data_IF_134566231884
#
_entry.id   IF_134566231884
#
_cell.length_a   1.000
_cell.length_b   1.000
_cell.length_c   1.000
_cell.angle_alpha   90.00
_cell.angle_beta   90.00
_cell.angle_gamma   90.00
#
_symmetry.space_group_name_H-M   'P 1'
#
loop_
_entity.id
_entity.type
_entity.pdbx_description
1 polymer ?
#
# COMPACT_ATOMS: atom_id res chain seq x y z
N UNK A 1 -25.59 -11.01 -23.61
CA UNK A 1 -24.11 -10.94 -22.03
C UNK A 1 -22.98 -10.88 -22.79
N UNK A 2 -21.87 -10.69 -22.85
CA UNK A 2 -20.20 -10.45 -23.22
C UNK A 2 -20.14 -11.48 -21.91
N UNK A 3 -19.98 -12.84 -22.56
CA UNK A 3 -19.20 -13.78 -21.40
C UNK A 3 -17.60 -13.58 -21.40
N UNK A 4 -17.48 -14.36 -20.25
CA UNK A 4 -15.72 -14.45 -20.15
C UNK A 4 -15.73 -15.46 -20.46
N UNK A 5 -14.62 -15.91 -21.26
CA UNK A 5 -13.91 -17.35 -21.80
C UNK A 5 -13.21 -17.68 -20.68
N UNK A 6 -12.57 -16.91 -19.33
CA UNK A 6 -11.99 -17.62 -18.36
C UNK A 6 -11.51 -16.11 -17.92
N UNK A 7 -11.86 -17.19 -16.11
CA UNK A 7 -11.70 -15.90 -15.27
C UNK A 7 -10.65 -16.62 -14.44
N UNK A 8 -9.41 -15.69 -13.76
CA UNK A 8 -8.74 -16.26 -12.86
C UNK A 8 -9.05 -15.55 -11.39
N UNK A 9 -8.92 -16.50 -10.34
CA UNK A 9 -8.98 -15.56 -9.23
C UNK A 9 -7.65 -15.82 -8.30
N UNK A 10 -8.06 -14.59 -7.37
CA UNK A 10 -6.33 -15.12 -6.12
C UNK A 10 -7.50 -15.13 -5.03
N UNK A 11 -7.68 -15.73 -4.37
CA UNK A 11 -8.54 -16.18 -3.10
C UNK A 11 -7.95 -15.22 -1.79
N UNK A 12 -6.59 -15.25 -2.10
CA UNK A 12 -5.97 -14.69 -0.96
C UNK A 12 -6.01 -13.07 -0.65
N UNK A 13 -6.96 -12.46 -1.84
CA UNK A 13 -7.26 -11.16 -1.74
C UNK A 13 -8.64 -11.29 -0.70
N UNK A 14 -9.57 -12.23 -0.64
CA UNK A 14 -10.49 -12.02 0.31
C UNK A 14 -10.17 -13.00 1.90
N UNK A 15 -11.15 -12.10 3.00
CA UNK A 15 -11.01 -12.13 4.43
C UNK A 15 -10.63 -13.79 4.25
N UNK A 16 -9.61 -14.06 5.05
CA UNK A 16 -9.44 -15.74 5.30
C UNK A 16 -8.77 -16.57 4.28
N UNK A 17 -8.91 -15.41 3.15
CA UNK A 17 -7.96 -16.16 2.21
C UNK A 17 -6.12 -16.65 2.07
N UNK A 18 -5.56 -15.97 2.79
CA UNK A 18 -4.29 -16.03 2.79
C UNK A 18 -3.72 -17.30 2.69
N UNK A 19 -2.92 -17.75 1.84
CA UNK A 19 -2.73 -19.56 2.00
C UNK A 19 -3.34 -20.23 1.16
N UNK A 20 -4.15 -19.98 0.02
CA UNK A 20 -4.98 -20.46 -0.79
C UNK A 20 -4.61 -20.47 -2.14
N UNK A 21 -4.98 -21.51 -3.09
CA UNK A 21 -4.17 -22.01 -4.68
C UNK A 21 -5.35 -20.58 -5.17
N UNK A 22 -4.74 -20.40 -6.68
CA UNK A 22 -5.68 -19.64 -7.12
C UNK A 22 -6.24 -20.47 -7.78
N UNK A 23 -7.65 -19.71 -8.45
CA UNK A 23 -8.53 -20.88 -9.18
C UNK A 23 -8.70 -20.30 -10.40
N UNK A 24 -8.60 -21.44 -11.23
CA UNK A 24 -8.70 -20.84 -13.00
C UNK A 24 -10.16 -21.50 -13.26
N UNK A 25 -11.46 -20.76 -13.24
CA UNK A 25 -12.51 -21.23 -14.20
C UNK A 25 -12.44 -20.83 -15.66
N UNK A 26 -12.62 -22.22 -16.82
CA UNK A 26 -12.46 -21.36 -18.35
C UNK A 26 -13.44 -22.27 -18.46
N UNK A 27 -14.09 -21.65 -20.12
CA UNK A 27 -14.89 -22.68 -20.89
C UNK A 27 -13.93 -24.18 -21.23
N UNK A 28 -14.73 -25.50 -21.21
CA UNK A 28 -13.94 -26.24 -21.44
C UNK A 28 -13.63 -26.24 -23.18
N UNK A 29 -14.15 -26.04 -23.86
CA UNK A 29 -13.68 -25.68 -25.13
C UNK A 29 -12.17 -24.55 -25.82
N UNK A 30 -11.45 -24.41 -24.43
CA UNK A 30 -10.35 -23.92 -24.42
C UNK A 30 -9.55 -24.37 -23.78
N UNK A 31 -9.89 -25.63 -23.20
CA UNK A 31 -8.78 -26.80 -23.28
C UNK A 31 -8.50 -27.36 -24.55
N UNK A 32 -6.96 -27.06 -24.76
CA UNK A 32 -6.61 -27.69 -26.40
C UNK A 32 -5.82 -28.88 -25.57
N UNK A 33 -5.41 -29.48 -24.43
CA UNK A 33 -4.54 -29.92 -23.78
C UNK A 33 -4.95 -31.82 -23.80
N UNK A 34 -6.14 -31.68 -24.32
CA UNK A 34 -6.86 -33.34 -23.99
C UNK A 34 -5.88 -34.34 -24.64
N UNK A 35 -5.37 -33.74 -25.66
CA UNK A 35 -4.38 -34.97 -26.51
C UNK A 35 -2.75 -34.64 -26.42
N UNK A 36 -2.49 -33.55 -25.07
CA UNK A 36 -0.92 -33.53 -24.82
C UNK A 36 -0.66 -33.42 -23.10
N UNK A 37 0.14 -33.64 -23.15
CA UNK A 37 0.86 -33.30 -21.31
C UNK A 37 0.20 -32.18 -20.75
N UNK A 38 -0.39 -32.14 -19.72
CA UNK A 38 -0.78 -31.44 -18.66
C UNK A 38 0.17 -30.05 -18.47
N UNK A 39 -0.42 -28.67 -18.19
CA UNK A 39 0.33 -27.96 -17.97
C UNK A 39 1.76 -28.08 -16.94
N UNK A 40 1.39 -29.06 -16.13
CA UNK A 40 2.45 -29.17 -15.00
C UNK A 40 2.18 -31.08 -14.97
N UNK A 41 3.61 -31.71 -15.29
CA UNK A 41 3.11 -33.22 -15.22
C UNK A 41 3.41 -33.40 -13.76
N UNK A 42 2.89 -34.62 -13.00
CA UNK A 42 3.55 -35.55 -11.99
C UNK A 42 2.44 -36.43 -11.65
N UNK A 43 2.96 -37.21 -10.40
CA UNK A 43 1.92 -37.95 -9.83
C UNK A 43 0.65 -37.46 -9.63
N UNK A 44 -0.98 -38.56 -9.80
CA UNK A 44 -1.72 -37.78 -9.94
C UNK A 44 -2.62 -37.11 -11.25
N UNK A 45 -1.90 -36.99 -12.20
CA UNK A 45 -1.75 -36.49 -13.61
C UNK A 45 -2.15 -37.44 -14.86
N UNK A 46 -1.43 -38.83 -14.30
CA UNK A 46 -1.14 -39.82 -15.14
C UNK A 46 -2.35 -40.83 -14.65
N UNK A 47 -3.03 -41.31 -15.62
CA UNK A 47 -3.46 -43.02 -15.42
C UNK A 47 -2.59 -44.31 -15.61
N UNK A 48 -1.51 -44.28 -16.47
CA UNK A 48 -0.62 -44.92 -17.03
C UNK A 48 1.20 -44.54 -17.57
N UNK A 49 2.30 -44.46 -17.08
CA UNK A 49 3.35 -44.66 -17.56
C UNK A 49 4.39 -45.24 -17.54
N UNK A 50 5.29 -45.11 -18.32
CA UNK A 50 6.36 -46.24 -18.54
C UNK A 50 8.03 -45.58 -18.54
N UNK A 51 8.67 -45.98 -18.88
CA UNK A 51 10.13 -45.51 -18.40
C UNK A 51 10.60 -45.93 -20.13
N UNK A 52 9.87 -45.93 -21.31
CA UNK A 52 10.29 -46.32 -22.64
C UNK A 52 10.31 -45.09 -23.75
N UNK A 53 9.16 -45.10 -23.69
CA UNK A 53 8.58 -43.75 -24.49
C UNK A 53 7.58 -42.82 -23.48
N UNK A 54 7.73 -41.82 -23.74
CA UNK A 54 6.61 -40.59 -23.42
C UNK A 54 5.38 -40.54 -24.28
N UNK A 55 5.39 -40.93 -25.59
CA UNK A 55 4.25 -41.24 -26.48
C UNK A 55 3.24 -42.29 -25.74
N UNK A 56 3.82 -43.21 -24.93
CA UNK A 56 2.66 -44.27 -24.15
C UNK A 56 2.05 -43.78 -22.62
N UNK A 57 2.57 -42.30 -22.56
CA UNK A 57 2.13 -41.62 -21.23
C UNK A 57 0.58 -41.71 -21.30
N UNK A 58 -0.17 -42.08 -20.85
CA UNK A 58 -1.65 -42.12 -20.25
C UNK A 58 -2.09 -41.16 -19.59
N UNK A 59 -2.18 -40.03 -19.79
CA UNK A 59 -3.18 -38.74 -18.84
C UNK A 59 -4.48 -39.25 -18.23
N UNK A 60 -4.93 -38.29 -17.29
CA UNK A 60 -6.46 -38.76 -17.09
C UNK A 60 -7.21 -37.80 -17.88
N UNK A 61 -8.78 -38.49 -18.62
CA UNK A 61 -9.17 -37.42 -19.22
C UNK A 61 -9.85 -35.91 -18.81
N UNK A 62 -10.41 -35.93 -16.92
CA UNK A 62 -10.47 -35.22 -16.16
C UNK A 62 -9.85 -33.82 -16.48
N UNK A 63 -10.32 -32.64 -16.81
CA UNK A 63 -9.74 -31.36 -16.94
C UNK A 63 -9.05 -31.12 -15.52
N UNK A 64 -9.52 -31.44 -14.51
CA UNK A 64 -9.11 -30.98 -12.42
C UNK A 64 -7.94 -31.51 -12.58
N UNK A 65 -8.44 -32.87 -12.39
CA UNK A 65 -7.11 -33.94 -12.11
C UNK A 65 -6.18 -33.75 -12.75
N UNK A 66 -5.84 -33.87 -14.38
CA UNK A 66 -4.98 -33.45 -15.09
C UNK A 66 -4.05 -32.13 -14.56
N UNK A 67 -4.52 -31.22 -14.31
CA UNK A 67 -4.06 -29.86 -13.89
C UNK A 67 -4.11 -29.55 -12.45
N UNK A 68 -4.13 -30.52 -11.54
CA UNK A 68 -4.04 -30.57 -10.01
C UNK A 68 -2.56 -31.82 -10.09
N UNK A 69 -1.49 -31.49 -10.26
CA UNK A 69 -0.25 -32.55 -10.17
C UNK A 69 0.12 -32.27 -9.00
N UNK A 70 0.26 -33.77 -8.43
CA UNK A 70 1.19 -34.13 -7.11
C UNK A 70 0.32 -34.49 -6.20
N UNK A 71 0.37 -34.19 -4.67
CA UNK A 71 -0.20 -34.11 -3.43
C UNK A 71 -1.06 -32.92 -4.15
N UNK A 72 -2.67 -32.92 -3.94
CA UNK A 72 -3.04 -31.57 -3.92
C UNK A 72 -3.17 -30.77 -2.88
N UNK A 73 -3.54 -29.49 -3.13
CA UNK A 73 -3.28 -28.64 -2.05
C UNK A 73 -4.46 -28.58 -1.13
N UNK A 74 -5.38 -29.93 -0.62
CA UNK A 74 -6.80 -30.15 -0.10
C UNK A 74 -6.80 -29.19 1.28
N UNK A 75 -6.14 -28.41 1.94
CA UNK A 75 -6.30 -27.77 3.08
C UNK A 75 -6.65 -26.25 2.64
N UNK A 76 -5.88 -25.79 1.34
CA UNK A 76 -5.91 -24.89 0.88
C UNK A 76 -6.82 -24.51 0.43
N UNK A 77 -7.97 -25.69 -0.65
CA UNK A 77 -8.57 -25.38 -1.46
C UNK A 77 -9.76 -25.21 -0.53
N UNK A 78 -9.65 -26.33 0.58
CA UNK A 78 -11.01 -26.01 1.48
C UNK A 78 -10.85 -24.39 2.31
N UNK A 79 -9.73 -23.71 2.60
CA UNK A 79 -9.84 -22.65 2.77
C UNK A 79 -10.20 -21.64 2.13
N UNK A 80 -10.19 -21.57 0.62
CA UNK A 80 -10.55 -21.11 -0.58
C UNK A 80 -11.92 -21.02 -0.61
N UNK A 81 -12.81 -22.18 -0.44
CA UNK A 81 -14.44 -21.93 -0.30
C UNK A 81 -14.65 -21.49 0.88
N UNK A 82 -13.85 -21.33 2.20
CA UNK A 82 -14.32 -20.73 3.38
C UNK A 82 -14.34 -19.71 3.24
N UNK A 83 -13.13 -18.62 2.73
CA UNK A 83 -12.95 -17.70 2.10
C UNK A 83 -14.30 -16.85 1.74
N UNK A 84 -15.13 -17.89 0.45
CA UNK A 84 -15.77 -17.39 -0.62
C UNK A 84 -17.17 -17.12 0.00
N UNK A 85 -17.18 -18.52 1.65
CA UNK A 85 -18.50 -18.61 2.47
C UNK A 85 -18.48 -17.24 3.39
N UNK A 86 -17.73 -16.94 3.53
CA UNK A 86 -17.47 -15.84 4.49
C UNK A 86 -17.89 -14.16 3.64
N UNK A 87 -17.46 -14.46 2.74
CA UNK A 87 -17.84 -13.14 1.73
C UNK A 87 -19.06 -12.94 1.02
N UNK A 88 -19.57 -14.29 0.60
CA UNK A 88 -21.07 -14.03 0.59
C UNK A 88 -22.28 -14.39 2.00
N UNK A 89 -21.64 -14.64 3.34
CA UNK A 89 -22.09 -14.45 4.30
C UNK A 89 -22.17 -13.02 4.90
N UNK A 90 -21.26 -12.42 4.79
CA UNK A 90 -21.39 -10.89 4.81
C UNK A 90 -21.33 -10.35 3.79
N UNK A 91 -21.51 -10.45 2.84
CA UNK A 91 -21.94 -9.73 1.83
C UNK A 91 -23.77 -10.14 0.68
N UNK A 92 -24.62 -10.79 1.98
CA UNK A 92 -25.67 -10.85 1.74
C UNK A 92 -26.53 -9.26 1.84
N UNK A 93 -27.36 -9.57 1.18
CA UNK A 93 -28.17 -8.31 0.63
C UNK A 93 -27.68 -6.96 0.08
N UNK A 94 -26.01 -7.39 -0.47
CA UNK A 94 -25.23 -6.16 -0.86
C UNK A 94 -24.69 -5.20 -0.23
N UNK A 95 -24.31 -5.94 1.50
CA UNK A 95 -24.06 -5.13 2.40
C UNK A 95 -22.23 -4.30 1.95
N UNK A 96 -22.00 -5.79 1.35
CA UNK A 96 -20.22 -5.41 0.89
C UNK A 96 -20.14 -4.42 0.28
N UNK A 97 -20.79 -4.20 -1.14
CA UNK A 97 -20.89 -3.36 -2.05
C UNK A 97 -21.32 -1.98 -1.82
N UNK A 98 -22.19 -1.69 -0.85
CA UNK A 98 -23.22 -0.41 -0.13
C UNK A 98 -21.40 -0.11 0.47
N UNK A 99 -21.57 -0.59 1.90
CA UNK A 99 -20.14 -0.08 2.66
C UNK A 99 -19.41 0.19 1.34
N UNK A 100 -18.40 -0.46 0.66
CA UNK A 100 -17.57 0.08 -0.34
C UNK A 100 -17.92 1.23 -1.23
N UNK A 101 -18.91 1.40 -1.74
CA UNK A 101 -19.36 2.62 -2.12
C UNK A 101 -19.47 3.27 -1.65
N UNK A 102 -20.02 3.64 -0.08
CA UNK A 102 -19.99 5.05 0.65
C UNK A 102 -18.57 5.33 1.72
N UNK A 103 -17.80 4.62 1.56
CA UNK A 103 -16.06 4.34 1.40
C UNK A 103 -15.62 5.25 1.06
N UNK A 104 -15.94 4.48 -0.75
CA UNK A 104 -15.42 5.32 -1.85
C UNK A 104 -15.74 6.65 -2.16
N UNK A 105 -17.19 7.04 -2.10
CA UNK A 105 -17.48 8.20 -1.80
C UNK A 105 -17.11 9.21 -1.22
N UNK A 106 -17.38 8.83 0.31
CA UNK A 106 -16.68 9.83 1.19
C UNK A 106 -14.98 10.12 1.02
N UNK A 107 -14.47 9.09 1.20
CA UNK A 107 -13.06 9.20 0.78
C UNK A 107 -12.12 9.90 -0.57
N UNK A 108 -13.24 9.91 -1.43
CA UNK A 108 -12.70 10.90 -2.42
C UNK A 108 -13.22 11.93 -2.70
N UNK A 109 -14.32 12.47 -2.28
CA UNK A 109 -15.06 13.76 -1.92
C UNK A 109 -13.97 14.80 -0.69
N UNK A 110 -12.82 14.17 0.24
CA UNK A 110 -12.55 14.54 0.77
C UNK A 110 -10.79 14.58 0.15
N UNK A 111 -10.37 13.66 -0.35
CA UNK A 111 -9.17 13.50 -1.10
C UNK A 111 -8.93 14.58 -2.27
N UNK A 112 -10.32 14.94 -3.27
CA UNK A 112 -10.47 15.90 -4.14
C UNK A 112 -10.32 17.34 -3.36
N UNK A 113 -11.07 17.78 -2.44
CA UNK A 113 -11.14 18.97 -1.78
C UNK A 113 -9.77 19.29 -1.55
N UNK A 114 -9.20 18.46 -0.75
CA UNK A 114 -7.44 18.60 -0.63
C UNK A 114 -6.49 19.19 -2.31
N UNK A 115 -6.20 20.65 -2.00
CA UNK A 115 -5.79 20.79 -2.91
C UNK A 115 -3.76 20.35 -2.98
N UNK A 116 -3.21 19.64 -1.79
CA UNK A 116 -2.22 19.51 -1.67
C UNK A 116 -1.95 17.57 -1.99
N UNK A 117 -3.38 17.05 -2.43
CA UNK A 117 -3.34 15.69 -2.53
C UNK A 117 -3.74 15.88 -4.44
N UNK A 118 -3.22 14.75 -4.78
CA UNK A 118 -3.63 14.38 -6.49
C UNK A 118 -4.03 12.83 -6.00
N UNK A 119 -5.24 11.93 -7.04
CA UNK A 119 -5.76 11.06 -6.81
C UNK A 119 -5.30 10.71 -8.23
N UNK A 120 -4.35 9.73 -8.16
CA UNK A 120 -3.96 9.30 -9.73
C UNK A 120 -4.77 8.34 -9.98
N UNK A 121 -5.36 8.57 -11.33
CA UNK A 121 -6.04 7.68 -12.75
C UNK A 121 -7.47 8.65 -12.89
N UNK A 122 -8.64 7.81 -13.62
CA UNK A 122 -10.06 8.44 -13.33
C UNK A 122 -10.64 8.91 -12.65
N UNK A 123 -11.27 10.01 -12.04
CA UNK A 123 -11.24 10.43 -10.42
C UNK A 123 -13.32 10.42 -11.00
N UNK A 124 -13.72 9.68 -12.03
CA UNK A 124 -15.11 10.20 -12.00
C UNK A 124 -15.79 8.86 -11.97
N UNK A 125 -14.92 7.92 -12.44
CA UNK A 125 -15.20 6.01 -12.39
C UNK A 125 -15.56 5.77 -11.29
N UNK A 126 -16.78 4.99 -11.77
CA UNK A 126 -16.62 3.69 -10.01
C UNK A 126 -15.60 3.16 -9.62
N UNK A 127 -15.14 3.22 -8.49
CA UNK A 127 -14.04 2.05 -7.93
C UNK A 127 -14.34 1.56 -6.95
N UNK A 128 -13.60 0.73 -6.69
CA UNK A 128 -13.28 0.29 -5.41
C UNK A 128 -12.72 0.87 -4.33
N UNK A 129 -13.16 1.28 -2.71
CA UNK A 129 -12.08 2.05 -1.96
C UNK A 129 -10.72 1.81 -1.30
N UNK A 130 -10.62 2.29 -3.05
CA UNK A 130 -8.73 1.96 -3.11
C UNK A 130 -7.93 3.07 -3.83
N UNK A 131 -6.98 4.14 -3.18
CA UNK A 131 -6.79 5.49 -3.71
C UNK A 131 -5.38 5.38 -4.17
N UNK A 132 -4.85 5.35 -4.97
CA UNK A 132 -3.35 5.82 -5.86
C UNK A 132 -2.94 7.14 -6.03
N UNK A 133 -2.30 8.08 -4.80
CA UNK A 133 -1.90 9.25 -4.49
C UNK A 133 -1.05 10.05 -4.89
N UNK A 134 -0.39 10.92 -5.10
CA UNK A 134 0.40 12.13 -4.71
C UNK A 134 0.01 13.40 -3.85
N UNK A 135 1.34 13.27 -2.68
CA UNK A 135 0.90 14.25 -1.82
C UNK A 135 2.00 15.37 -2.23
N UNK A 136 2.00 16.67 -2.22
CA UNK A 136 2.67 17.40 -2.18
C UNK A 136 2.92 19.14 -1.26
N UNK A 137 4.18 19.13 -1.32
CA UNK A 137 4.13 20.30 -0.05
C UNK A 137 3.33 21.33 0.05
N UNK A 138 2.73 22.37 0.98
CA UNK A 138 2.04 23.22 0.40
C UNK A 138 2.98 24.68 0.36
N UNK A 139 2.27 25.34 -0.08
CA UNK A 139 3.17 26.79 -1.03
C UNK A 139 4.56 27.05 -2.18
N UNK A 140 4.14 25.79 -2.67
CA UNK A 140 4.89 25.90 -4.06
C UNK A 140 4.50 26.74 -4.87
N UNK A 141 4.98 28.49 -5.08
CA UNK A 141 4.53 28.65 -5.87
C UNK A 141 5.65 29.34 -7.02
N UNK A 142 6.55 28.90 -7.33
CA UNK A 142 7.56 29.08 -7.93
C UNK A 142 8.35 27.34 -8.07
N UNK A 143 8.43 27.40 -10.06
CA UNK A 143 9.14 25.89 -10.27
C UNK A 143 8.22 24.52 -10.32
N UNK A 144 9.04 24.15 -10.50
CA UNK A 144 8.18 22.25 -10.82
C UNK A 144 7.67 21.63 -9.12
N UNK A 145 6.33 21.87 -9.28
CA UNK A 145 6.02 21.08 -8.37
C UNK A 145 5.95 19.57 -7.60
N UNK A 146 7.41 19.15 -6.87
CA UNK A 146 7.53 17.72 -6.80
C UNK A 146 6.57 17.35 -5.43
N UNK A 147 5.92 16.14 -5.73
CA UNK A 147 5.43 15.71 -4.48
C UNK A 147 6.34 14.95 -3.50
N UNK A 148 5.86 14.84 -2.51
CA UNK A 148 6.76 14.25 -1.03
C UNK A 148 7.13 12.46 -1.95
N UNK A 149 8.09 11.82 -1.63
CA UNK A 149 8.21 10.29 -1.77
C UNK A 149 7.33 9.18 -1.55
N UNK A 150 6.44 8.83 -2.48
CA UNK A 150 5.45 7.97 -2.28
C UNK A 150 6.11 6.56 -1.08
N UNK A 151 6.68 6.51 -1.09
CA UNK A 151 7.33 5.25 0.28
C UNK A 151 7.75 5.85 1.69
N UNK A 152 8.11 7.49 1.63
CA UNK A 152 8.31 8.36 2.58
C UNK A 152 6.67 8.76 2.66
N UNK A 153 5.73 9.23 2.42
CA UNK A 153 4.39 9.22 3.29
C UNK A 153 3.75 8.41 3.86
N UNK A 154 3.87 7.16 2.88
CA UNK A 154 3.98 5.74 3.27
C UNK A 154 4.21 5.14 4.56
N UNK A 155 5.76 5.45 4.63
CA UNK A 155 6.45 5.34 6.13
C UNK A 155 5.84 6.91 7.36
N UNK A 156 5.38 7.85 7.32
CA UNK A 156 5.06 8.82 8.58
C UNK A 156 3.85 8.38 8.28
N UNK A 157 2.87 7.59 7.49
CA UNK A 157 1.43 7.16 7.74
C UNK A 157 1.41 5.98 8.82
N UNK A 158 2.65 5.45 9.01
CA UNK A 158 3.06 4.07 9.63
C UNK A 158 4.05 4.99 11.05
N UNK A 159 4.59 5.29 11.00
CA UNK A 159 5.47 5.93 12.11
C UNK A 159 4.65 6.34 13.39
N UNK A 160 4.03 7.63 12.29
CA UNK A 160 2.69 8.65 13.48
C UNK A 160 1.63 7.97 13.86
N UNK A 161 1.02 6.87 13.02
CA UNK A 161 -0.56 6.70 13.21
C UNK A 161 -1.04 5.09 13.04
N UNK A 162 0.25 4.43 12.84
CA UNK A 162 0.53 2.83 12.70
C UNK A 162 -0.35 2.50 11.41
N UNK A 163 -1.08 3.09 10.53
CA UNK A 163 -1.44 3.27 9.02
C UNK A 163 -0.33 2.56 7.93
N UNK A 164 -0.85 1.22 7.93
CA UNK A 164 -0.02 0.76 6.73
C UNK A 164 -0.52 0.34 5.39
N UNK A 165 0.03 1.64 4.85
CA UNK A 165 0.13 1.86 3.50
C UNK A 165 1.16 1.22 2.68
N UNK A 166 0.59 1.24 0.96
CA UNK A 166 1.96 1.13 0.14
C UNK A 166 2.36 2.42 -0.67
N UNK A 167 4.06 1.98 -0.46
CA UNK A 167 4.72 2.93 -1.72
C UNK A 167 5.47 2.33 -2.53
N UNK A 168 5.27 3.19 -3.81
CA UNK A 168 5.80 2.72 -5.14
C UNK A 168 4.90 2.53 -6.30
N UNK A 169 5.29 2.14 -7.67
CA UNK A 169 4.78 1.72 -8.58
C UNK A 169 3.35 0.89 -8.56
N UNK A 170 2.91 0.12 -7.62
CA UNK A 170 2.28 -1.23 -7.40
C UNK A 170 2.40 -2.13 -8.62
N UNK A 171 3.48 -2.45 -9.09
CA UNK A 171 3.85 -3.64 -10.23
C UNK A 171 3.28 -3.43 -11.18
N UNK A 172 2.60 -1.94 -11.46
CA UNK A 172 2.01 -1.06 -12.90
C UNK A 172 3.20 -0.50 -13.61
N UNK A 173 4.37 -0.81 -13.72
CA UNK A 173 5.45 0.12 -14.20
C UNK A 173 5.06 0.53 -15.33
N UNK A 174 4.61 0.15 -16.42
CA UNK A 174 4.39 1.37 -17.70
C UNK A 174 3.21 1.95 -17.83
N UNK A 175 2.19 1.92 -16.73
CA UNK A 175 0.87 2.44 -15.94
C UNK A 175 1.43 3.64 -15.39
N UNK A 176 2.15 3.57 -14.63
CA UNK A 176 2.94 4.46 -13.83
C UNK A 176 3.86 5.41 -14.48
N UNK A 177 4.40 5.27 -15.82
CA UNK A 177 4.92 6.32 -16.84
C UNK A 177 4.03 6.93 -17.17
N UNK A 178 2.67 6.37 -17.76
CA UNK A 178 1.41 6.97 -18.22
C UNK A 178 0.78 8.06 -17.07
N UNK A 179 0.75 7.80 -16.27
CA UNK A 179 0.07 8.38 -14.65
C UNK A 179 1.13 9.43 -14.74
N UNK A 180 2.02 9.37 -14.22
CA UNK A 180 3.45 10.57 -13.97
C UNK A 180 4.02 11.40 -14.85
N UNK A 181 3.42 11.06 -16.11
CA UNK A 181 4.03 12.06 -17.09
C UNK A 181 5.85 11.58 -17.78
N UNK A 182 6.30 9.97 -17.61
CA UNK A 182 7.27 9.36 -17.94
C UNK A 182 7.53 8.98 -19.06
N UNK A 183 7.65 10.25 -20.40
CA UNK A 183 7.75 10.02 -21.52
C UNK A 183 9.35 8.78 -21.54
N UNK A 184 9.87 8.45 -23.03
CA UNK A 184 10.73 7.64 -23.50
C UNK A 184 11.55 7.99 -22.88
N UNK A 185 12.41 9.14 -23.47
CA UNK A 185 13.87 10.06 -22.42
C UNK A 185 14.11 9.61 -21.30
N UNK A 186 12.80 10.22 -20.30
CA UNK A 186 13.04 10.23 -19.05
C UNK A 186 12.91 8.73 -18.45
N UNK A 187 12.11 8.04 -19.52
CA UNK A 187 12.48 6.51 -18.57
C UNK A 187 13.14 5.96 -19.15
N UNK A 188 14.37 6.21 -20.24
CA UNK A 188 15.35 5.69 -20.49
C UNK A 188 16.77 6.29 -19.55
N UNK A 189 16.37 7.90 -19.01
CA UNK A 189 17.31 8.34 -18.16
C UNK A 189 16.93 7.63 -16.92
N UNK A 190 16.05 7.47 -16.12
CA UNK A 190 15.82 6.48 -15.04
C UNK A 190 16.39 5.17 -15.07
N UNK A 191 16.07 3.73 -16.24
CA UNK A 191 16.76 3.24 -16.38
C UNK A 191 18.23 3.08 -16.16
N UNK A 192 18.78 3.87 -16.65
CA UNK A 192 20.35 4.39 -16.91
C UNK A 192 20.56 4.53 -15.10
N UNK A 193 20.30 5.45 -14.08
CA UNK A 193 20.62 5.19 -12.63
C UNK A 193 20.45 4.10 -11.91
N UNK A 194 19.61 3.43 -12.57
CA UNK A 194 18.60 1.81 -11.58
C UNK A 194 20.11 0.76 -12.08
N UNK A 195 20.51 0.85 -13.40
CA UNK A 195 21.45 -0.27 -13.94
C UNK A 195 22.94 0.48 -13.08
N UNK A 196 23.18 1.79 -12.57
CA UNK A 196 24.08 1.95 -11.65
C UNK A 196 24.17 1.58 -10.30
N UNK A 197 22.70 0.98 -9.96
CA UNK A 197 22.49 0.70 -8.86
C UNK A 197 21.45 1.62 -7.79
N UNK A 198 21.09 2.75 -8.53
CA UNK A 198 20.61 3.75 -8.23
C UNK A 198 18.56 3.31 -8.60
N UNK A 199 18.24 2.14 -7.20
CA UNK A 199 16.96 1.88 -7.29
C UNK A 199 15.79 3.20 -7.16
N UNK A 200 16.37 4.04 -5.45
CA UNK A 200 15.50 4.72 -5.24
C UNK A 200 15.01 6.11 -5.93
N UNK A 201 15.65 6.25 -8.01
CA UNK A 201 15.08 6.91 -8.52
C UNK A 201 13.98 6.32 -8.94
N UNK A 202 13.19 5.14 -8.72
CA UNK A 202 11.98 4.48 -9.40
C UNK A 202 11.09 6.00 -8.96
N UNK A 203 10.00 6.15 -9.74
CA UNK A 203 8.94 7.16 -9.48
C UNK A 203 7.89 6.39 -9.13
N UNK A 204 7.19 6.51 -8.15
CA UNK A 204 5.73 6.19 -8.11
C UNK A 204 5.01 7.16 -7.29
N UNK A 205 3.82 6.02 -6.13
CA UNK A 205 2.88 6.91 -5.43
C UNK A 205 2.40 6.25 -4.22
N UNK A 206 1.71 6.67 -3.08
CA UNK A 206 1.58 6.20 -1.98
C UNK A 206 -0.22 5.85 -2.46
N UNK A 207 -0.59 4.32 -1.46
CA UNK A 207 -1.76 3.56 -1.69
C UNK A 207 -2.18 3.65 -0.64
N UNK A 208 -3.43 3.53 -0.43
CA UNK A 208 -4.44 3.10 0.90
C UNK A 208 -5.30 2.67 0.52
N UNK A 209 -5.62 1.20 1.08
CA UNK A 209 -6.98 0.55 0.80
C UNK A 209 -7.87 0.37 1.95
N UNK A 210 -9.17 1.23 2.17
CA UNK A 210 -10.32 0.94 2.87
C UNK A 210 -11.06 -0.16 2.97
N UNK A 211 -11.28 -0.97 3.39
CA UNK A 211 -11.66 -2.23 3.49
C UNK A 211 -12.64 -2.43 4.15
N UNK A 212 -14.10 -3.27 3.56
CA UNK A 212 -15.34 -2.71 3.91
C UNK A 212 -15.66 -3.40 5.85
N UNK A 213 -15.08 -3.94 6.08
CA UNK A 213 -14.96 -4.34 7.90
C UNK A 213 -13.97 -3.43 8.26
N UNK A 214 -13.61 -2.00 8.10
CA UNK A 214 -13.17 -1.14 9.24
C UNK A 214 -14.55 -0.49 9.45
N UNK A 215 -14.05 -0.07 10.74
CA UNK A 215 -15.14 0.81 11.03
C UNK A 215 -14.97 2.51 10.47
N UNK A 216 -16.17 2.99 10.97
CA UNK A 216 -16.10 4.49 10.31
C UNK A 216 -15.23 5.42 10.89
N UNK A 217 -14.79 5.08 12.05
CA UNK A 217 -13.95 5.91 12.85
C UNK A 217 -12.04 5.47 12.31
N UNK A 218 -11.57 4.30 11.68
CA UNK A 218 -10.81 3.97 11.44
C UNK A 218 -11.14 4.33 9.53
N UNK A 219 -11.53 4.56 9.43
CA UNK A 219 -12.07 5.15 7.66
C UNK A 219 -12.17 6.86 7.68
N UNK A 220 -12.06 6.99 9.00
CA UNK A 220 -12.34 8.92 9.17
C UNK A 220 -10.53 9.18 9.89
N UNK A 221 -10.00 8.13 10.69
CA UNK A 221 -8.69 8.23 10.44
C UNK A 221 -7.44 8.03 9.90
N UNK A 222 -8.07 6.92 8.97
CA UNK A 222 -6.77 7.31 7.96
C UNK A 222 -7.13 8.53 6.90
N UNK A 223 -7.88 8.77 6.76
CA UNK A 223 -8.45 9.72 5.88
C UNK A 223 -7.62 11.82 7.00
N UNK A 224 -7.67 11.37 7.82
CA UNK A 224 -7.19 12.57 8.40
C UNK A 224 -5.83 12.22 8.67
N UNK A 225 -5.24 10.97 8.18
CA UNK A 225 -3.78 10.90 8.73
C UNK A 225 -3.55 11.33 7.08
N UNK A 226 -4.10 11.00 6.35
CA UNK A 226 -3.77 11.79 4.66
C UNK A 226 -3.43 12.95 4.98
N UNK A 227 -4.47 13.31 5.13
CA UNK A 227 -4.21 15.27 5.56
C UNK A 227 -3.49 15.91 6.11
N UNK A 228 -3.22 15.49 7.26
CA UNK A 228 -1.73 15.99 7.89
C UNK A 228 -0.81 15.53 7.60
N UNK A 229 -0.52 14.53 6.39
CA UNK A 229 0.86 14.36 5.72
C UNK A 229 0.86 15.11 4.67
N UNK A 230 -0.49 15.61 4.40
CA UNK A 230 -0.13 16.62 3.25
C UNK A 230 -0.25 18.11 4.04
N UNK A 231 -0.48 18.51 4.80
CA UNK A 231 -0.32 19.75 5.47
C UNK A 231 1.02 20.20 5.90
N UNK A 232 1.53 19.02 6.46
CA UNK A 232 2.66 18.90 7.80
C UNK A 232 3.84 18.25 7.44
N UNK A 233 3.52 17.02 6.13
CA UNK A 233 4.47 15.72 6.04
C UNK A 233 5.76 16.10 5.21
N UNK A 234 6.34 17.20 4.88
CA UNK A 234 7.34 17.63 4.48
C UNK A 234 7.99 18.17 5.56
N UNK A 235 7.43 18.80 6.84
CA UNK A 235 8.74 19.13 7.97
C UNK A 235 9.03 17.96 8.52
N UNK A 236 9.23 16.83 8.23
CA UNK A 236 9.33 15.73 8.54
C UNK A 236 10.44 15.16 8.13
N UNK A 237 10.71 15.52 6.45
CA UNK A 237 11.83 14.96 5.85
C UNK A 237 13.12 15.06 6.76
N UNK A 238 13.72 16.20 7.50
CA UNK A 238 14.99 16.00 7.70
C UNK A 238 15.03 14.90 8.70
N UNK A 239 14.40 14.49 9.48
CA UNK A 239 14.15 13.16 10.43
C UNK A 239 14.24 12.16 9.58
N UNK A 240 14.70 11.84 8.63
CA UNK A 240 14.44 10.18 7.74
C UNK A 240 16.03 10.59 6.99
N UNK A 241 16.46 9.28 6.86
CA UNK A 241 17.16 9.65 5.95
C UNK A 241 16.75 8.49 4.41
N UNK A 242 16.82 9.13 3.00
CA UNK A 242 16.46 8.21 2.51
C UNK A 242 17.69 7.59 1.94
N UNK A 243 17.53 6.73 1.27
CA UNK A 243 18.92 5.46 0.78
C UNK A 243 18.84 5.46 -0.93
N UNK A 244 19.83 5.80 -1.29
CA UNK A 244 19.35 5.93 -3.12
C UNK A 244 19.46 4.71 -3.38
N UNK A 245 19.93 3.40 -3.37
CA UNK A 245 19.73 2.17 -3.68
C UNK A 245 18.82 1.81 -3.79
N UNK A 246 18.06 1.74 -2.06
CA UNK A 246 16.99 1.06 -2.32
C UNK A 246 15.58 1.70 -2.55
N UNK A 247 15.96 2.95 -2.39
CA UNK A 247 14.51 3.65 -2.12
C UNK A 247 13.81 4.01 -0.94
N UNK A 248 14.33 3.56 0.28
CA UNK A 248 13.85 3.21 1.29
C UNK A 248 13.69 4.53 2.27
N UNK A 249 13.23 5.01 3.27
CA UNK A 249 13.22 6.10 4.25
C UNK A 249 13.09 5.16 5.04
N UNK A 250 14.80 5.98 6.43
CA UNK A 250 14.60 5.13 7.56
C UNK A 250 15.06 6.57 8.68
N UNK A 251 13.99 6.52 9.98
CA UNK A 251 14.00 7.38 10.53
C UNK A 251 15.86 7.07 11.82
N UNK A 252 16.05 8.67 11.78
CA UNK A 252 17.29 9.42 12.51
C UNK A 252 17.16 9.26 13.39
N UNK A 253 17.51 8.40 14.82
CA UNK A 253 17.13 8.70 15.90
C UNK A 253 17.64 9.45 16.50
N UNK A 254 19.43 9.77 16.60
CA UNK A 254 20.47 10.87 16.22
C UNK A 254 19.59 12.29 16.44
N UNK A 255 19.27 12.48 14.85
CA UNK A 255 18.84 13.63 14.72
C UNK A 255 17.44 14.61 15.47
N UNK A 256 16.53 13.22 15.63
CA UNK A 256 15.33 13.61 16.15
C UNK A 256 15.53 14.18 17.61
N UNK A 257 16.88 13.39 18.31
CA UNK A 257 16.99 13.18 19.78
C UNK A 257 17.96 14.60 19.99
N UNK A 258 18.44 15.12 18.85
CA UNK A 258 19.42 16.18 18.78
C UNK A 258 18.09 17.60 18.62
N UNK A 259 17.20 17.45 17.98
CA UNK A 259 15.70 18.31 17.80
C UNK A 259 15.13 18.57 19.17
N UNK A 260 14.67 17.46 19.54
CA UNK A 260 14.23 17.29 21.17
C UNK A 260 14.62 18.10 21.85
N UNK A 261 16.33 17.56 22.30
CA UNK A 261 16.81 18.44 23.26
C UNK A 261 17.29 20.03 22.82
N UNK A 262 17.31 20.35 21.92
CA UNK A 262 17.14 21.86 21.32
C UNK A 262 16.13 22.54 21.29
N UNK A 263 14.90 21.77 21.04
CA UNK A 263 14.07 22.52 21.74
C UNK A 263 13.15 22.53 23.40
N UNK A 264 13.78 21.55 24.17
CA UNK A 264 13.79 21.72 25.70
C UNK A 264 14.85 22.62 25.99
N UNK A 265 15.79 22.93 25.09
CA UNK A 265 16.55 23.96 26.04
C UNK A 265 16.43 25.52 25.07
N UNK A 266 15.96 25.44 24.08
CA UNK A 266 15.10 26.95 23.26
C UNK A 266 13.86 27.07 24.50
N UNK A 267 12.77 26.63 24.91
CA UNK A 267 11.29 26.43 25.96
C UNK A 267 11.45 26.87 26.95
N UNK A 268 12.78 27.04 27.51
CA UNK A 268 13.22 27.39 28.87
C UNK A 268 12.14 26.90 29.79
N UNK A 269 12.62 25.53 30.15
CA UNK A 269 12.07 24.93 32.12
C UNK A 269 10.94 24.88 32.35
N UNK A 270 10.00 25.29 31.46
CA UNK A 270 8.62 25.05 31.86
C UNK A 270 7.47 24.02 31.13
N UNK A 271 7.33 22.82 31.79
CA UNK A 271 6.84 21.54 31.53
C UNK A 271 7.34 20.79 31.19
N UNK A 272 8.50 20.15 32.41
CA UNK A 272 8.64 18.82 32.39
C UNK A 272 7.60 18.43 33.60
N UNK A 273 6.51 17.84 33.16
CA UNK A 273 5.68 16.90 34.79
C UNK A 273 4.51 16.14 34.11
N UNK A 274 3.64 16.75 32.74
CA UNK A 274 2.59 16.08 33.00
C UNK A 274 2.45 14.86 31.63
N UNK A 275 3.70 14.67 30.70
CA UNK A 275 3.43 13.42 29.62
C UNK A 275 4.00 12.08 30.15
N UNK A 276 4.79 12.05 31.39
CA UNK A 276 5.55 11.20 31.66
C UNK A 276 4.10 9.99 32.34
N UNK A 277 3.58 10.70 33.50
CA UNK A 277 2.32 10.20 34.18
C UNK A 277 1.33 9.65 33.55
N UNK A 278 0.81 10.51 32.02
CA UNK A 278 0.04 9.99 31.51
C UNK A 278 0.01 8.94 30.99
N UNK A 279 1.46 8.39 30.84
CA UNK A 279 1.56 6.56 30.37
C UNK A 279 1.68 6.10 31.43
N UNK A 280 1.89 6.09 32.85
CA UNK A 280 2.19 5.25 33.62
C UNK A 280 0.95 5.12 34.46
N UNK A 281 -0.31 6.11 34.14
CA UNK A 281 -1.83 5.69 34.93
C UNK A 281 -2.54 4.89 34.21
N UNK A 282 -2.62 4.76 32.79
CA UNK A 282 -3.44 4.07 31.94
C UNK A 282 -2.85 2.03 32.08
N UNK A 283 -1.51 2.00 32.25
CA UNK A 283 -1.03 0.66 32.56
C UNK A 283 -2.02 -0.74 33.49
N UNK A 284 -2.13 0.30 34.45
CA UNK A 284 -2.89 -0.35 35.46
C UNK A 284 -5.06 -0.17 35.23
N UNK A 285 -5.60 0.14 34.08
CA UNK A 285 -6.51 0.03 33.89
C UNK A 285 -6.53 -0.59 32.38
N UNK A 286 -5.97 -0.91 31.56
CA UNK A 286 -6.47 -2.05 30.15
C UNK A 286 -6.53 -3.53 30.49
N UNK A 287 -7.18 -3.57 31.60
CA UNK A 287 -7.99 -5.15 31.90
C UNK A 287 -9.40 -4.92 31.75
N UNK A 288 -9.69 -4.68 30.91
CA UNK A 288 -11.22 -4.94 30.52
C UNK A 288 -12.02 -3.84 29.64
N UNK A 289 -12.94 -4.56 29.12
CA UNK A 289 -13.91 -3.69 27.75
C UNK A 289 -13.40 -2.74 26.65
N UNK A 290 -14.13 -3.40 25.59
CA UNK A 290 -14.02 -2.87 24.29
C UNK A 290 -14.86 -2.45 24.25
N UNK A 291 -14.66 -0.87 24.27
CA UNK A 291 -15.40 0.48 23.75
C UNK A 291 -15.03 1.36 22.79
N UNK A 292 -16.09 1.49 21.97
CA UNK A 292 -15.84 2.51 20.73
C UNK A 292 -15.48 3.81 21.06
N UNK A 293 -16.00 4.49 22.24
CA UNK A 293 -15.41 5.50 22.59
C UNK A 293 -13.71 5.94 23.38
N UNK A 294 -13.45 4.74 23.51
CA UNK A 294 -11.82 4.84 23.62
C UNK A 294 -11.15 4.58 22.27
N UNK A 295 -11.64 4.32 21.31
CA UNK A 295 -11.10 4.28 20.38
C UNK A 295 -10.28 6.13 19.81
N UNK A 296 -11.95 6.53 19.30
CA UNK A 296 -12.18 7.94 19.14
C UNK A 296 -10.80 8.74 19.84
N UNK A 297 -11.12 8.64 21.41
CA UNK A 297 -9.80 9.27 21.89
C UNK A 297 -8.31 9.04 21.94
N UNK A 298 -8.36 7.70 21.11
CA UNK A 298 -7.00 7.29 21.06
C UNK A 298 -6.38 7.70 19.50
N UNK A 299 -7.57 8.00 18.46
CA UNK A 299 -7.34 8.47 17.14
C UNK A 299 -7.09 9.82 17.40
N UNK A 300 -7.72 10.82 17.69
CA UNK A 300 -7.95 11.80 18.11
C UNK A 300 -6.27 12.15 19.03
N UNK A 301 -5.68 11.77 19.73
CA UNK A 301 -4.58 12.11 20.99
C UNK A 301 -3.29 11.68 19.86
N UNK A 302 -3.33 10.85 18.42
CA UNK A 302 -2.38 10.30 17.84
C UNK A 302 -2.06 11.79 16.79
N UNK A 303 -3.59 12.20 16.49
CA UNK A 303 -3.37 13.62 15.28
C UNK A 303 -2.84 14.94 16.33
N UNK A 304 -3.46 14.97 17.26
CA UNK A 304 -2.35 15.97 18.32
C UNK A 304 -1.11 15.70 18.56
N UNK A 305 -0.27 14.92 18.60
CA UNK A 305 0.93 14.15 19.10
C UNK A 305 1.80 15.16 17.96
N UNK A 306 0.98 14.77 16.61
CA UNK A 306 1.54 14.55 15.67
C UNK A 306 1.74 16.07 15.17
N UNK A 307 0.50 16.84 15.10
CA UNK A 307 0.70 18.47 15.06
C UNK A 307 1.63 18.83 16.31
N UNK A 308 1.55 18.58 17.45
CA UNK A 308 2.92 19.29 18.16
C UNK A 308 3.93 19.05 17.53
N UNK A 309 4.45 17.87 17.58
CA UNK A 309 6.20 17.69 16.78
C UNK A 309 5.95 18.26 15.46
N UNK A 310 5.19 18.67 14.33
CA UNK A 310 5.47 18.78 12.91
C UNK A 310 5.37 20.59 13.82
N UNK A 311 4.33 21.02 14.49
CA UNK A 311 4.47 22.52 14.80
C UNK A 311 6.16 22.62 15.08
N UNK A 312 6.50 21.79 15.97
CA UNK A 312 8.13 22.00 16.75
C UNK A 312 8.90 22.08 15.14
N UNK A 313 8.88 20.73 14.43
CA UNK A 313 10.03 20.97 12.98
C UNK A 313 10.15 22.31 12.32
N UNK A 314 11.03 23.04 11.63
CA UNK A 314 11.55 23.99 10.87
C UNK A 314 10.60 23.65 9.49
N UNK A 315 9.71 24.76 8.81
CA UNK A 315 9.13 24.99 7.97
C UNK A 315 10.15 25.35 6.69
N UNK A 316 11.27 24.76 6.52
CA UNK A 316 12.33 24.88 5.63
C UNK A 316 12.68 24.57 4.48
N UNK A 317 11.16 23.49 4.17
CA UNK A 317 11.76 22.39 3.07
C UNK A 317 12.43 23.03 1.88
N UNK A 318 12.56 24.28 1.79
CA UNK A 318 12.64 24.39 0.64
C UNK A 318 14.56 24.51 0.70
N UNK A 319 15.23 24.30 1.75
CA UNK A 319 16.83 24.25 2.25
C UNK A 319 17.13 23.00 2.36
N UNK A 320 16.26 21.75 2.62
CA UNK A 320 16.69 20.63 2.81
C UNK A 320 15.81 19.96 1.65
N UNK A 321 17.62 19.61 0.71
CA UNK A 321 17.87 18.68 -0.19
C UNK A 321 18.78 17.87 0.14
N UNK A 322 18.37 16.56 0.25
CA UNK A 322 19.22 15.22 0.20
C UNK A 322 20.06 15.54 -0.99
N UNK A 323 21.90 16.06 -0.38
CA UNK A 323 22.60 15.71 -1.57
C UNK A 323 22.30 14.95 -2.30
N UNK A 324 21.87 15.07 -3.55
CA UNK A 324 21.60 14.13 -4.59
C UNK A 324 23.57 13.46 -5.47
N UNK A 325 22.94 11.75 -5.32
CA UNK A 325 24.75 11.57 -4.97
C UNK A 325 25.46 11.99 -6.54
N UNK A 326 26.81 12.43 -6.55
CA UNK A 326 27.22 12.40 -7.86
C UNK A 326 27.62 11.45 -9.18
N UNK A 327 26.86 11.97 -9.92
CA UNK A 327 26.68 11.27 -11.46
C UNK A 327 24.79 10.93 -11.46
N UNK A 328 24.37 11.47 -10.77
CA UNK A 328 22.55 11.58 -10.77
C UNK A 328 22.34 12.51 -11.26
N UNK A 329 21.84 12.81 -12.63
CA UNK A 329 20.84 13.79 -13.03
C UNK A 329 19.43 14.14 -12.12
N UNK A 330 20.07 15.31 -12.02
CA UNK A 330 18.47 15.89 -10.77
C UNK A 330 17.71 16.10 -11.46
N UNK A 331 17.29 16.22 -13.17
CA UNK A 331 15.62 16.14 -13.81
C UNK A 331 15.49 14.97 -13.58
N UNK A 332 15.78 13.76 -13.15
CA UNK A 332 14.95 11.84 -13.04
C UNK A 332 14.43 12.18 -11.86
N UNK A 333 14.48 13.16 -10.84
CA UNK A 333 14.25 12.70 -9.63
C UNK A 333 12.60 13.93 -9.50
N UNK A 334 11.54 12.73 -9.53
CA UNK A 334 10.42 13.06 -9.18
C UNK A 334 9.78 13.40 -8.10
N UNK A 335 10.31 13.67 -7.14
CA UNK A 335 9.99 13.73 -5.66
C UNK A 335 10.87 14.95 -4.86
N UNK A 336 10.52 14.98 -3.77
CA UNK A 336 11.22 15.72 -2.86
C UNK A 336 11.98 14.75 -2.06
N UNK A 337 12.88 14.94 -2.01
CA UNK A 337 14.26 13.90 -0.98
C UNK A 337 14.78 14.84 0.17
#
# INVERSE_FOLDING_TARGET
MDGYDAVFLSPHKFVGGPGTPGILLMNRALYRLAGHPPSTCGGGTVAYVNGFSEEDTVYYDDIEEREDAGTPPIVQKVRAALAFWVKEHVGRGGAVALRERAYAEAAMARLRANPDVEVLGNVTARRLPIFSFLVYPPGGKSGRRLPLHGRFVARLLNDLFGIQARGGCACAGPYGHALLGVGRELSLRIRAAIVRGYHGVKPGWTRVSLAYYMSREEVRFVLAAVDFVAAHGHRFLPLYGFDWATGDWAFRRRTFKHHVMREELLRGGDHRRDDAESYRKKKSTAAGGGDEHGLGDRYERYLEIATRIALSLPDTYDELVSSVPKGIDPDIILFRV
#
